data_IF_944768776671
#
_entry.id   IF_944768776671
#
_cell.length_a   1.000
_cell.length_b   1.000
_cell.length_c   1.000
_cell.angle_alpha   90.00
_cell.angle_beta   90.00
_cell.angle_gamma   90.00
#
_symmetry.space_group_name_H-M   'P 1'
#
loop_
_entity.id
_entity.type
_entity.pdbx_description
1 polymer ?
#
# COMPACT_ATOMS: atom_id res chain seq x y z
N UNK A 1 22.14 -16.07 7.34
CA UNK A 1 20.93 -15.38 6.87
C UNK A 1 19.48 -16.15 6.66
N UNK A 2 18.90 -15.98 7.51
CA UNK A 2 17.39 -16.83 7.88
C UNK A 2 17.01 -16.76 6.52
N UNK A 3 16.62 -18.30 6.32
CA UNK A 3 15.38 -17.91 4.88
C UNK A 3 14.57 -17.46 4.84
N UNK A 4 13.56 -17.56 5.87
CA UNK A 4 12.33 -16.62 6.06
C UNK A 4 12.41 -15.22 6.11
N UNK A 5 13.68 -14.64 6.52
CA UNK A 5 13.88 -12.97 6.81
C UNK A 5 14.36 -12.78 5.01
N UNK A 6 15.16 -13.15 3.99
CA UNK A 6 15.10 -13.10 2.52
C UNK A 6 13.75 -13.04 2.11
N UNK A 7 13.15 -14.23 2.43
CA UNK A 7 11.62 -14.29 1.62
C UNK A 7 10.51 -13.04 1.96
N UNK A 8 10.91 -12.47 3.28
CA UNK A 8 10.05 -11.65 4.04
C UNK A 8 10.23 -10.38 3.05
N UNK A 9 11.60 -9.98 2.80
CA UNK A 9 12.23 -9.33 2.46
C UNK A 9 11.77 -8.71 0.53
N UNK A 10 12.20 -9.90 -0.25
CA UNK A 10 11.52 -10.12 -1.23
C UNK A 10 9.97 -9.88 -1.51
N UNK A 11 9.29 -10.44 -0.42
CA UNK A 11 7.53 -10.29 -0.51
C UNK A 11 7.51 -8.68 -0.21
N UNK A 12 7.92 -8.23 0.56
CA UNK A 12 8.28 -6.56 0.87
C UNK A 12 8.20 -5.81 -0.52
N UNK A 13 9.35 -6.34 -1.15
CA UNK A 13 10.00 -5.45 -2.20
C UNK A 13 9.32 -6.10 -3.53
N UNK A 14 8.44 -6.69 -3.60
CA UNK A 14 7.43 -7.06 -4.74
C UNK A 14 6.39 -6.21 -4.49
N UNK A 15 5.72 -6.39 -3.09
CA UNK A 15 4.29 -5.84 -2.95
C UNK A 15 4.33 -4.34 -2.71
N UNK A 16 6.04 -3.63 -2.48
CA UNK A 16 6.27 -2.17 -2.42
C UNK A 16 6.00 -1.78 -3.63
N UNK A 17 6.39 -2.72 -4.86
CA UNK A 17 6.00 -1.89 -6.50
C UNK A 17 4.71 -1.65 -6.42
N UNK A 18 3.93 -2.11 -5.73
CA UNK A 18 2.32 -1.55 -6.63
C UNK A 18 2.11 -0.37 -5.84
N UNK A 19 2.11 0.07 -4.70
CA UNK A 19 2.27 1.35 -4.32
C UNK A 19 2.53 2.78 -4.70
N UNK A 20 4.51 2.17 -4.60
CA UNK A 20 5.37 2.77 -5.32
C UNK A 20 5.13 3.61 -7.02
N UNK A 21 4.32 1.97 -7.63
CA UNK A 21 4.16 2.54 -9.49
C UNK A 21 2.79 2.92 -9.41
N UNK A 22 1.78 2.58 -8.60
CA UNK A 22 0.32 3.18 -8.84
C UNK A 22 0.35 4.62 -7.99
N UNK A 23 1.07 5.01 -7.37
CA UNK A 23 1.55 6.12 -6.30
C UNK A 23 2.18 7.44 -7.25
N UNK A 24 3.36 7.20 -7.71
CA UNK A 24 4.25 7.69 -9.00
C UNK A 24 2.87 8.00 -10.20
N UNK A 25 2.58 6.64 -10.72
CA UNK A 25 1.56 6.97 -11.95
C UNK A 25 0.30 8.09 -11.40
N UNK A 26 -0.05 8.16 -10.69
CA UNK A 26 -1.26 8.65 -10.32
C UNK A 26 -0.86 10.14 -9.58
N UNK A 27 0.23 10.25 -9.26
CA UNK A 27 0.84 11.63 -8.87
C UNK A 27 1.10 12.30 -10.13
N UNK A 28 1.70 11.89 -11.17
CA UNK A 28 2.24 12.09 -12.41
C UNK A 28 1.09 12.54 -13.46
N UNK A 29 -0.08 11.46 -13.30
CA UNK A 29 -0.98 11.46 -15.01
C UNK A 29 -2.28 12.13 -14.19
N UNK A 30 -2.58 11.91 -12.90
CA UNK A 30 -3.46 12.90 -12.13
C UNK A 30 -4.78 11.43 -12.39
N UNK A 31 -6.16 12.05 -12.21
CA UNK A 31 -7.05 11.04 -12.36
C UNK A 31 -7.26 10.13 -13.64
N UNK A 32 -6.56 10.80 -15.03
CA UNK A 32 -6.46 10.08 -16.12
C UNK A 32 -6.36 9.02 -15.93
N UNK A 33 -5.44 8.43 -14.90
CA UNK A 33 -4.96 7.28 -14.64
C UNK A 33 -6.44 6.39 -14.36
N UNK A 34 -7.47 6.20 -14.22
CA UNK A 34 -8.15 5.74 -13.27
C UNK A 34 -9.63 6.03 -14.58
N UNK A 35 -9.82 7.33 -14.85
CA UNK A 35 -11.11 7.94 -15.47
C UNK A 35 -10.27 7.89 -16.78
N UNK A 36 -11.15 7.22 -18.09
CA UNK A 36 -10.54 8.26 -19.15
C UNK A 36 -11.99 9.16 -19.80
N UNK A 37 -12.26 9.62 -18.52
CA UNK A 37 -13.31 10.82 -18.59
C UNK A 37 -12.71 12.22 -18.19
N UNK A 38 -12.74 12.93 -19.10
CA UNK A 38 -12.22 14.03 -19.81
C UNK A 38 -12.33 15.68 -18.83
N UNK A 39 -13.05 15.82 -17.86
CA UNK A 39 -13.39 16.83 -16.89
C UNK A 39 -13.82 16.40 -15.42
N UNK A 40 -12.55 16.30 -14.80
CA UNK A 40 -12.47 16.15 -13.03
C UNK A 40 -12.16 17.74 -12.76
N UNK A 41 -12.81 17.87 -11.83
CA UNK A 41 -12.48 19.44 -11.04
C UNK A 41 -11.24 19.80 -10.55
N UNK A 42 -10.57 20.87 -10.48
CA UNK A 42 -9.46 20.98 -10.05
C UNK A 42 -9.44 20.48 -8.56
N UNK A 43 -10.34 21.12 -7.54
CA UNK A 43 -9.97 20.17 -6.27
C UNK A 43 -10.09 18.94 -6.40
N UNK A 44 -10.53 17.90 -7.21
CA UNK A 44 -10.59 16.38 -7.01
C UNK A 44 -9.41 16.03 -7.97
N UNK A 45 -8.38 16.76 -9.11
CA UNK A 45 -7.29 16.50 -9.72
C UNK A 45 -6.30 16.54 -8.42
N UNK A 46 -6.60 17.78 -7.32
CA UNK A 46 -5.47 18.29 -6.75
C UNK A 46 -5.56 16.95 -5.20
N UNK A 47 -6.55 16.48 -5.06
CA UNK A 47 -6.84 15.96 -4.03
C UNK A 47 -6.72 14.02 -4.16
N UNK A 48 -6.69 13.95 -5.66
CA UNK A 48 -6.10 12.72 -5.89
C UNK A 48 -4.66 12.05 -6.22
N UNK A 49 -4.06 13.48 -6.96
CA UNK A 49 -2.42 13.52 -6.49
C UNK A 49 -1.82 13.53 -5.44
N UNK A 50 -2.69 14.46 -4.57
CA UNK A 50 -2.25 14.33 -2.80
C UNK A 50 -1.92 12.87 -2.50
N UNK A 51 -3.68 12.03 -2.71
CA UNK A 51 -3.39 10.93 -2.29
C UNK A 51 -2.10 9.91 -3.31
N UNK A 52 -2.35 10.26 -3.94
CA UNK A 52 -1.41 8.95 -4.67
C UNK A 52 0.16 9.41 -4.28
N UNK A 53 0.65 10.79 -3.66
CA UNK A 53 1.65 11.18 -3.37
C UNK A 53 2.25 10.50 -2.37
N UNK A 54 0.84 10.28 -1.41
CA UNK A 54 0.98 9.28 0.10
C UNK A 54 1.13 8.12 -0.29
N UNK A 55 0.45 7.89 -1.10
CA UNK A 55 0.58 6.17 -1.51
C UNK A 55 2.28 5.95 -2.33
N UNK A 56 2.77 6.59 -2.67
CA UNK A 56 4.41 6.85 -2.98
C UNK A 56 4.78 6.31 -1.75
N UNK A 57 4.70 7.88 -0.81
CA UNK A 57 5.27 7.90 0.40
C UNK A 57 5.36 6.43 0.99
N UNK A 58 4.33 5.87 1.20
CA UNK A 58 4.04 4.74 1.88
C UNK A 58 4.76 3.47 1.45
N UNK A 59 4.80 3.18 0.23
CA UNK A 59 5.54 2.31 -0.85
C UNK A 59 6.77 2.68 -0.55
N UNK A 60 7.18 3.45 -0.48
CA UNK A 60 8.68 3.88 -0.20
C UNK A 60 9.09 3.50 1.13
N UNK A 61 8.36 3.93 1.93
CA UNK A 61 8.53 3.84 3.63
C UNK A 61 8.43 2.10 3.70
N UNK A 62 7.25 1.34 3.31
CA UNK A 62 7.65 -0.42 3.23
C UNK A 62 9.33 -0.50 2.51
N UNK A 63 9.87 -0.26 1.35
CA UNK A 63 10.82 -0.33 0.96
C UNK A 63 12.21 0.01 1.59
N UNK A 64 11.89 1.19 2.78
CA UNK A 64 13.40 1.60 3.11
C UNK A 64 13.85 1.00 4.49
N UNK A 65 12.29 -0.10 4.89
CA UNK A 65 12.37 -0.92 5.91
C UNK A 65 13.47 -2.42 5.65
N UNK A 66 13.28 -2.54 4.26
CA UNK A 66 13.83 -3.97 4.19
C UNK A 66 15.50 -4.08 4.01
N UNK A 67 15.99 -3.69 4.56
CA UNK A 67 17.55 -4.20 4.92
C UNK A 67 17.58 -4.42 6.26
N UNK A 68 16.83 -3.58 7.21
CA UNK A 68 16.89 -4.18 8.55
C UNK A 68 15.34 -4.42 8.95
N UNK A 69 14.84 -5.31 8.06
CA UNK A 69 12.72 -5.48 8.41
C UNK A 69 12.55 -6.15 9.84
N UNK A 70 13.53 -6.84 10.46
CA UNK A 70 13.28 -7.39 11.58
C UNK A 70 13.77 -6.32 12.66
N UNK A 71 14.01 -5.18 12.71
CA UNK A 71 14.17 -4.15 13.89
C UNK A 71 13.12 -2.83 13.61
N UNK A 72 12.47 -2.95 12.05
CA UNK A 72 11.41 -1.83 11.69
C UNK A 72 10.38 -2.28 12.22
N UNK A 73 10.13 -2.78 13.39
CA UNK A 73 8.35 -3.34 13.60
C UNK A 73 7.67 -2.22 14.01
N UNK A 74 7.95 -0.91 14.35
CA UNK A 74 7.51 0.22 14.68
C UNK A 74 6.71 0.96 13.24
N UNK A 75 7.75 1.15 12.65
CA UNK A 75 7.43 1.61 11.62
C UNK A 75 6.73 0.56 10.49
N UNK A 76 7.19 -0.40 10.40
CA UNK A 76 5.90 -1.32 9.36
C UNK A 76 4.67 -1.50 10.13
N UNK A 77 4.41 -1.94 11.30
CA UNK A 77 3.23 -1.55 11.82
C UNK A 77 2.50 -0.39 11.73
N UNK A 78 3.02 0.61 11.98
CA UNK A 78 2.46 1.85 11.41
C UNK A 78 2.26 1.84 9.82
N UNK A 79 2.92 1.74 8.90
CA UNK A 79 2.62 1.73 7.53
C UNK A 79 1.50 0.81 7.50
N UNK A 80 1.36 -0.22 8.00
CA UNK A 80 0.41 -1.25 7.47
C UNK A 80 -0.79 -1.01 8.16
N UNK A 81 -0.95 -0.38 9.57
CA UNK A 81 -1.85 0.24 10.05
C UNK A 81 -2.84 1.25 8.82
N UNK A 82 -2.04 2.31 8.51
CA UNK A 82 -1.81 3.37 7.57
C UNK A 82 -2.96 2.78 6.41
N UNK A 83 -2.64 1.53 5.84
CA UNK A 83 -2.47 0.81 4.46
C UNK A 83 -4.07 0.46 4.96
N UNK A 84 -4.27 -0.95 6.22
CA UNK A 84 -5.54 -0.87 6.73
C UNK A 84 -6.54 0.01 6.76
N UNK A 85 -6.64 1.03 7.08
CA UNK A 85 -7.02 2.23 7.30
C UNK A 85 -8.01 2.66 5.93
N UNK A 86 -7.25 2.97 4.71
CA UNK A 86 -6.82 3.08 3.70
C UNK A 86 -8.19 2.15 2.98
N UNK A 87 -7.90 1.27 3.25
CA UNK A 87 -8.44 -0.32 2.59
C UNK A 87 -9.80 -0.77 3.39
N UNK A 88 -10.09 -0.17 4.26
CA UNK A 88 -11.67 0.13 5.37
C UNK A 88 -12.17 1.11 4.65
N UNK A 89 -11.88 2.34 4.05
CA UNK A 89 -12.22 3.30 3.31
C UNK A 89 -12.67 3.12 2.53
N UNK A 90 -11.63 2.32 1.78
CA UNK A 90 -12.52 1.12 -0.28
C UNK A 90 -13.31 0.57 0.09
N UNK A 91 -13.13 -0.35 1.15
CA UNK A 91 -14.34 -1.35 1.73
C UNK A 91 -16.01 -0.61 1.92
N UNK A 92 -15.67 0.66 2.45
CA UNK A 92 -16.78 1.40 2.79
C UNK A 92 -17.55 1.59 1.62
N UNK A 93 -16.68 2.31 0.77
CA UNK A 93 -16.98 2.88 -0.58
C UNK A 93 -17.58 1.51 -1.42
N UNK A 94 -16.91 0.29 -1.53
CA UNK A 94 -17.52 -0.68 -2.26
C UNK A 94 -19.03 -1.19 -1.85
N UNK A 95 -19.29 -1.47 -0.69
CA UNK A 95 -20.79 -1.29 0.55
C UNK A 95 -21.83 -0.09 -0.30
N UNK A 96 -21.00 0.79 0.01
CA UNK A 96 -22.22 1.80 -0.52
C UNK A 96 -22.41 2.71 -1.67
N UNK A 97 -21.51 2.11 -2.45
CA UNK A 97 -21.67 3.15 -3.99
C UNK A 97 -21.30 1.51 -5.04
N UNK A 98 -21.33 0.56 -4.56
CA UNK A 98 -21.18 -0.79 -5.35
C UNK A 98 -19.34 -1.43 -5.92
N UNK A 99 -19.73 -2.52 -6.71
CA UNK A 99 -18.45 -2.84 -6.93
C UNK A 99 -17.46 -2.02 -8.23
N UNK A 100 -16.51 -2.23 -7.32
CA UNK A 100 -15.23 -1.42 -8.31
C UNK A 100 -15.01 -2.49 -9.29
N UNK A 101 -13.88 -1.62 -10.38
CA UNK A 101 -13.01 -2.36 -11.36
C UNK A 101 -12.08 -3.40 -10.64
N UNK A 102 -11.51 -4.14 -11.40
CA UNK A 102 -10.42 -5.62 -11.45
C UNK A 102 -9.32 -4.83 -10.42
N UNK A 103 -8.33 -3.83 -11.08
CA UNK A 103 -7.39 -3.22 -10.18
C UNK A 103 -8.10 -2.85 -8.72
N UNK A 104 -8.86 -2.60 -8.74
CA UNK A 104 -9.64 -1.56 -7.24
C UNK A 104 -9.78 -2.74 -6.41
N UNK A 105 -10.62 -3.55 -6.44
CA UNK A 105 -10.41 -4.81 -6.24
C UNK A 105 -9.18 -5.44 -5.44
N UNK A 106 -8.27 -5.63 -6.61
CA UNK A 106 -6.67 -6.50 -6.23
C UNK A 106 -6.43 -5.30 -4.74
N UNK A 107 -6.78 -4.01 -5.11
CA UNK A 107 -5.68 -2.90 -3.86
C UNK A 107 -6.39 -3.43 -2.75
N UNK A 108 -7.88 -3.45 -2.90
CA UNK A 108 -8.66 -3.92 -1.32
C UNK A 108 -7.96 -5.22 -0.77
N UNK A 109 -7.54 -5.87 -1.80
CA UNK A 109 -7.24 -7.17 -0.99
C UNK A 109 -5.69 -7.21 -0.51
N UNK A 110 -4.61 -6.15 -0.65
CA UNK A 110 -3.56 -5.75 -0.89
C UNK A 110 -3.60 -5.18 0.48
N UNK A 111 -4.67 -4.33 0.64
CA UNK A 111 -4.73 -3.54 1.69
C UNK A 111 -5.07 -4.41 3.05
N UNK A 112 -6.11 -5.17 2.65
CA UNK A 112 -6.71 -5.58 4.26
C UNK A 112 -6.88 -7.00 4.38
N UNK A 113 -5.89 -7.95 3.06
CA UNK A 113 -5.31 -9.22 3.53
C UNK A 113 -3.64 -9.23 3.97
N UNK A 114 -2.89 -9.01 2.22
CA UNK A 114 -1.56 -9.44 2.58
C UNK A 114 -1.05 -8.54 2.98
N UNK A 115 -1.39 -7.12 3.36
CA UNK A 115 -0.31 -5.98 4.26
C UNK A 115 -0.67 -6.44 5.22
N UNK A 116 -1.66 -6.80 6.15
CA UNK A 116 -1.44 -7.41 7.20
C UNK A 116 -0.78 -8.83 7.58
N UNK A 117 -1.12 -9.65 6.38
CA UNK A 117 -0.09 -10.72 7.18
C UNK A 117 1.44 -10.58 6.66
N UNK A 118 1.97 -9.69 5.84
CA UNK A 118 3.13 -9.21 5.87
C UNK A 118 3.48 -8.39 7.19
N UNK A 119 2.68 -7.65 8.01
CA UNK A 119 2.61 -7.45 9.29
C UNK A 119 3.09 -8.25 10.53
N UNK A 120 2.22 -9.04 10.26
CA UNK A 120 2.05 -10.11 10.94
C UNK A 120 3.68 -11.08 10.73
N UNK A 121 3.78 -11.56 9.77
CA UNK A 121 5.00 -12.55 9.35
C UNK A 121 6.22 -11.63 9.98
N UNK A 122 6.46 -9.77 9.68
CA UNK A 122 7.22 -9.38 10.31
C UNK A 122 7.74 -9.43 11.69
N UNK A 123 6.48 -9.49 12.51
CA UNK A 123 6.69 -9.64 13.72
C UNK A 123 6.56 -11.07 14.70
N UNK A 124 6.57 -12.01 14.06
CA UNK A 124 7.11 -13.27 14.35
C UNK A 124 8.43 -13.61 14.02
N UNK A 125 8.97 -12.77 12.78
CA UNK A 125 10.60 -12.93 12.88
C UNK A 125 10.86 -11.40 13.83
N UNK A 126 10.64 -10.86 13.95
CA UNK A 126 11.16 -10.26 14.87
C UNK A 126 11.30 -10.57 16.36
N UNK A 127 10.62 -11.04 16.98
CA UNK A 127 10.03 -12.05 18.37
C UNK A 127 11.13 -13.35 17.91
N UNK A 128 11.95 -13.69 17.09
CA UNK A 128 13.05 -14.48 16.65
C UNK A 128 14.35 -14.11 17.21
N UNK A 129 14.27 -12.90 17.12
CA UNK A 129 15.21 -12.41 17.26
C UNK A 129 15.93 -11.75 18.64
N UNK A 130 14.54 -11.62 19.56
CA UNK A 130 14.44 -11.00 20.60
C UNK A 130 14.80 -11.89 21.80
#
# INVERSE_FOLDING_TARGET
MSYSKRALQLAVAAGGVVPIGAGLAGMLLGPGMVDAISAVSMPMDSHYRYLSGLLLGIGLGFWITIPNIELESRRFRMLAAIVVLGGIGRLWSLLAVGVPDRPMLFGLIMELAVTPLLAFWQYRLSKRLS
#
